data_IF_609894340300
#
_entry.id   IF_609894340300
#
_cell.length_a   1.000
_cell.length_b   1.000
_cell.length_c   1.000
_cell.angle_alpha   90.00
_cell.angle_beta   90.00
_cell.angle_gamma   90.00
#
_symmetry.space_group_name_H-M   'P 1'
#
loop_
_entity.id
_entity.type
_entity.pdbx_description
1 polymer ?
#
# COMPACT_ATOMS: atom_id res chain seq x y z
N UNK A 1 54.35 -30.66 23.86
CA UNK A 1 53.34 -31.12 22.87
C UNK A 1 52.09 -30.21 23.04
N UNK A 2 51.45 -29.91 22.12
CA UNK A 2 50.29 -30.09 21.99
C UNK A 2 49.15 -29.69 23.11
N UNK A 3 48.07 -28.87 22.75
CA UNK A 3 47.46 -28.73 21.22
C UNK A 3 46.60 -27.77 21.65
N UNK A 4 46.01 -26.82 20.93
CA UNK A 4 44.54 -26.62 20.53
C UNK A 4 43.04 -26.77 21.33
N UNK A 5 42.52 -25.82 20.45
CA UNK A 5 40.82 -25.79 20.51
C UNK A 5 40.34 -25.07 21.79
N UNK A 6 39.17 -24.12 22.24
CA UNK A 6 38.48 -23.92 21.68
C UNK A 6 38.10 -22.39 21.51
N UNK A 7 38.18 -20.75 21.12
CA UNK A 7 37.18 -20.81 20.25
C UNK A 7 36.05 -20.65 20.54
N UNK A 8 35.61 -20.37 21.70
CA UNK A 8 33.90 -20.73 21.73
C UNK A 8 33.40 -19.71 23.34
N UNK A 9 34.07 -18.39 22.55
CA UNK A 9 33.28 -17.29 23.40
C UNK A 9 32.71 -16.07 23.03
N UNK A 10 33.29 -16.07 21.45
CA UNK A 10 33.21 -15.33 20.38
C UNK A 10 31.31 -15.33 19.58
N UNK A 11 30.62 -16.18 20.46
CA UNK A 11 29.61 -16.72 19.37
C UNK A 11 27.97 -16.47 19.79
N UNK A 12 27.72 -15.73 21.35
CA UNK A 12 26.40 -15.94 21.72
C UNK A 12 26.00 -14.37 21.66
N UNK A 13 26.52 -13.10 21.31
CA UNK A 13 26.40 -12.07 21.04
C UNK A 13 25.34 -11.69 19.40
N UNK A 14 24.78 -12.46 18.93
CA UNK A 14 25.18 -12.03 17.17
C UNK A 14 23.31 -12.86 16.98
N UNK A 15 22.79 -12.75 17.84
CA UNK A 15 21.17 -13.50 17.78
C UNK A 15 19.90 -12.45 18.03
N UNK A 16 20.34 -11.48 18.10
CA UNK A 16 19.11 -10.30 18.60
C UNK A 16 18.74 -9.34 17.56
N UNK A 17 19.21 -9.50 16.23
CA UNK A 17 19.51 -8.22 15.01
C UNK A 17 18.36 -8.87 14.00
N UNK A 18 17.86 -9.54 13.75
CA UNK A 18 17.26 -9.72 12.67
C UNK A 18 15.20 -9.53 12.70
N UNK A 19 15.53 -8.11 13.01
CA UNK A 19 14.57 -7.09 13.06
C UNK A 19 13.80 -7.20 11.73
N UNK A 20 12.42 -7.81 11.66
CA UNK A 20 11.28 -7.49 11.24
C UNK A 20 11.74 -7.17 9.12
N UNK A 21 12.16 -7.78 8.52
CA UNK A 21 11.90 -7.51 6.89
C UNK A 21 10.57 -8.11 6.54
N UNK A 22 9.58 -6.82 6.93
CA UNK A 22 7.91 -7.33 5.98
C UNK A 22 8.76 -7.55 4.59
N UNK A 23 8.59 -8.64 4.16
CA UNK A 23 8.20 -8.90 2.43
C UNK A 23 7.33 -8.16 2.21
N UNK A 24 7.79 -7.10 1.70
CA UNK A 24 6.51 -6.24 0.64
C UNK A 24 6.38 -7.29 -0.59
N UNK A 25 5.30 -8.11 -0.18
CA UNK A 25 4.74 -8.77 -1.45
C UNK A 25 3.79 -7.97 -2.40
N UNK A 26 4.28 -7.41 -3.58
CA UNK A 26 3.64 -6.53 -4.86
C UNK A 26 2.12 -7.44 -4.75
N UNK A 27 1.24 -6.64 -4.63
CA UNK A 27 -0.27 -7.06 -5.01
C UNK A 27 -0.53 -7.61 -6.40
N UNK A 28 -1.17 -8.96 -6.22
CA UNK A 28 -1.86 -9.43 -7.28
C UNK A 28 -2.48 -9.11 -8.30
N UNK A 29 -2.17 -9.00 -9.81
CA UNK A 29 -2.84 -8.52 -11.10
C UNK A 29 -4.57 -8.33 -11.08
N UNK A 30 -5.04 -9.70 -10.37
CA UNK A 30 -6.40 -9.88 -10.11
C UNK A 30 -6.83 -8.92 -9.35
N UNK A 31 -6.10 -9.00 -8.13
CA UNK A 31 -6.68 -8.30 -6.87
C UNK A 31 -6.14 -6.51 -7.59
N UNK A 32 -5.65 -6.03 -8.14
CA UNK A 32 -4.78 -4.89 -8.55
C UNK A 32 -6.33 -4.21 -9.63
N UNK A 33 -6.70 -5.33 -10.36
CA UNK A 33 -8.00 -4.73 -11.47
C UNK A 33 -8.77 -4.46 -11.03
N UNK A 34 -9.36 -4.99 -9.63
CA UNK A 34 -10.60 -5.07 -9.04
C UNK A 34 -10.25 -3.77 -8.06
N UNK A 35 -8.82 -3.14 -7.68
CA UNK A 35 -8.38 -1.98 -6.79
C UNK A 35 -8.80 -1.09 -7.75
N UNK A 36 -8.36 -1.11 -9.24
CA UNK A 36 -8.65 0.01 -9.89
C UNK A 36 -9.95 0.32 -10.57
N UNK A 37 -10.72 -1.05 -10.76
CA UNK A 37 -12.53 -0.55 -10.50
C UNK A 37 -12.63 0.20 -9.64
N UNK A 38 -12.29 -0.11 -8.30
CA UNK A 38 -12.85 0.76 -7.13
C UNK A 38 -12.45 2.25 -6.76
N UNK A 39 -11.28 2.01 -7.22
CA UNK A 39 -10.67 3.96 -7.38
C UNK A 39 -11.61 4.12 -8.49
N UNK A 40 -11.66 4.06 -9.95
CA UNK A 40 -12.57 4.46 -10.90
C UNK A 40 -14.23 4.94 -10.30
N UNK A 41 -14.71 3.94 -9.42
CA UNK A 41 -16.51 4.23 -9.05
C UNK A 41 -16.09 5.41 -8.04
N UNK A 42 -14.75 5.28 -7.14
CA UNK A 42 -15.35 6.32 -6.11
C UNK A 42 -14.29 7.48 -6.90
N UNK A 43 -13.83 8.14 -8.16
CA UNK A 43 -13.54 8.86 -8.66
C UNK A 43 -14.83 9.99 -9.62
N UNK A 44 -15.54 8.99 -9.69
CA UNK A 44 -16.78 9.27 -10.78
C UNK A 44 -17.74 9.40 -9.55
N UNK A 45 -18.18 9.28 -8.41
CA UNK A 45 -18.61 9.48 -7.23
C UNK A 45 -18.65 10.48 -6.69
N UNK A 46 -17.30 10.50 -6.26
CA UNK A 46 -16.84 12.12 -6.15
C UNK A 46 -16.97 13.18 -6.84
N UNK A 47 -16.27 13.01 -8.25
CA UNK A 47 -16.65 13.96 -9.44
C UNK A 47 -18.17 14.80 -9.48
N UNK A 48 -19.00 13.74 -9.54
CA UNK A 48 -20.36 14.20 -9.43
C UNK A 48 -21.02 14.75 -8.23
N UNK A 49 -20.20 15.02 -7.53
CA UNK A 49 -20.61 16.11 -5.87
C UNK A 49 -19.90 16.44 -6.03
N UNK A 50 -20.47 18.06 -5.94
CA UNK A 50 -20.07 19.08 -6.05
C UNK A 50 -19.47 19.95 -4.87
N UNK A 51 -19.48 18.76 -3.66
CA UNK A 51 -18.85 18.91 -2.64
C UNK A 51 -17.05 18.39 -2.44
N UNK A 52 -17.53 17.87 -3.31
CA UNK A 52 -15.98 16.82 -3.38
C UNK A 52 -15.09 17.57 -4.34
N UNK A 53 -15.86 17.87 -5.39
CA UNK A 53 -14.70 17.77 -6.92
C UNK A 53 -14.09 18.48 -6.95
N UNK A 54 -13.84 19.75 -6.01
CA UNK A 54 -12.82 21.06 -6.18
C UNK A 54 -11.49 20.77 -5.47
N UNK A 55 -11.86 19.29 -4.50
CA UNK A 55 -10.43 18.90 -4.20
C UNK A 55 -9.83 17.59 -4.52
N UNK A 56 -10.81 17.16 -5.62
CA UNK A 56 -10.13 15.13 -6.08
C UNK A 56 -9.15 15.91 -7.51
N UNK A 57 -7.60 15.81 -6.91
CA UNK A 57 -6.42 16.19 -8.22
C UNK A 57 -5.08 14.91 -7.73
N UNK A 58 -5.00 15.12 -8.67
CA UNK A 58 -3.62 14.43 -8.84
C UNK A 58 -4.14 12.64 -9.49
N UNK A 59 -2.76 11.76 -9.15
CA UNK A 59 -2.87 10.47 -9.40
C UNK A 59 -3.65 9.73 -8.97
N UNK A 60 -4.16 9.77 -7.15
CA UNK A 60 -5.12 9.34 -6.49
C UNK A 60 -6.01 9.51 -7.15
N UNK A 61 -7.30 10.87 -7.79
CA UNK A 61 -7.96 10.75 -8.69
C UNK A 61 -8.11 11.05 -9.94
N UNK A 62 -7.39 10.35 -10.45
CA UNK A 62 -7.12 9.93 -11.98
C UNK A 62 -8.74 9.29 -12.01
N UNK A 63 -9.13 9.18 -13.50
CA UNK A 63 -10.09 8.40 -13.89
C UNK A 63 -9.68 7.64 -14.96
N UNK A 64 -8.43 7.57 -14.79
CA UNK A 64 -7.89 6.77 -15.93
C UNK A 64 -7.74 5.54 -15.28
N UNK A 65 -8.18 4.02 -15.59
CA UNK A 65 -7.66 2.64 -14.80
C UNK A 65 -6.30 2.21 -14.31
N UNK A 66 -5.36 2.76 -15.34
CA UNK A 66 -3.85 2.38 -16.18
C UNK A 66 -3.45 3.23 -14.59
N UNK A 67 -3.88 3.88 -14.56
CA UNK A 67 -3.34 5.01 -13.33
C UNK A 67 -3.32 4.11 -12.17
N UNK A 68 -4.42 3.89 -11.98
CA UNK A 68 -4.88 2.95 -10.71
C UNK A 68 -3.62 1.43 -10.83
N UNK A 69 -4.61 0.87 -11.80
CA UNK A 69 -3.51 -0.16 -11.88
C UNK A 69 -1.97 -0.79 -11.96
N UNK A 70 -1.06 0.18 -12.46
CA UNK A 70 0.01 0.08 -12.81
C UNK A 70 0.63 0.54 -11.47
N UNK A 71 -0.11 1.73 -10.47
CA UNK A 71 0.14 2.13 -8.91
C UNK A 71 0.23 0.95 -8.44
N UNK A 72 -0.98 -0.08 -8.34
CA UNK A 72 -1.35 -1.17 -8.04
C UNK A 72 -0.35 -2.26 -7.69
N UNK A 73 0.18 -2.61 -9.17
CA UNK A 73 1.57 -3.72 -9.08
C UNK A 73 2.76 -3.04 -8.61
N UNK A 74 2.67 -2.02 -8.24
CA UNK A 74 4.01 -1.50 -7.54
C UNK A 74 3.83 -1.59 -6.11
N UNK A 75 2.67 -1.80 -5.68
CA UNK A 75 1.80 -1.61 -4.29
C UNK A 75 2.04 -2.46 -3.42
N UNK A 76 2.51 -3.01 -2.13
CA UNK A 76 1.45 -3.82 -1.39
C UNK A 76 0.38 -4.18 -0.71
N UNK A 77 -0.11 -5.40 -0.66
CA UNK A 77 -1.96 -5.36 -0.08
C UNK A 77 -1.96 -4.62 0.52
N UNK A 78 -1.31 -4.11 1.63
CA UNK A 78 -1.46 -3.13 2.78
C UNK A 78 -1.32 -2.10 2.15
N UNK A 79 -0.84 -1.23 1.59
CA UNK A 79 -0.64 0.00 1.35
C UNK A 79 -1.80 0.14 -0.01
N UNK A 80 -2.49 -0.97 -0.73
CA UNK A 80 -3.42 -0.48 -1.97
C UNK A 80 -4.47 -0.38 -1.16
N UNK A 81 -4.59 -1.45 0.22
CA UNK A 81 -5.85 -0.85 0.95
C UNK A 81 -6.37 0.29 1.89
N UNK A 82 -4.71 0.74 2.37
CA UNK A 82 -4.95 2.03 2.97
C UNK A 82 -5.11 3.07 2.38
N UNK A 83 -4.56 2.84 0.83
CA UNK A 83 -4.99 3.65 0.06
C UNK A 83 -6.11 4.33 -0.60
N UNK A 84 -7.18 2.96 -0.77
CA UNK A 84 -8.90 2.53 -1.12
C UNK A 84 -9.20 3.71 0.17
N UNK A 85 -8.79 2.93 1.17
CA UNK A 85 -9.74 3.70 2.59
C UNK A 85 -9.27 5.12 2.91
N UNK A 86 -7.94 5.54 2.60
CA UNK A 86 -7.87 7.11 2.60
C UNK A 86 -9.51 7.85 1.51
N UNK A 87 -9.19 7.04 0.47
CA UNK A 87 -10.17 7.90 -0.40
C UNK A 87 -11.50 7.98 -0.27
N UNK A 88 -12.06 6.74 0.16
CA UNK A 88 -13.14 6.52 0.94
C UNK A 88 -13.47 7.29 2.07
N UNK A 89 -12.18 7.95 3.16
CA UNK A 89 -12.79 8.66 4.20
C UNK A 89 -12.94 10.10 3.73
N UNK A 90 -12.13 10.47 2.62
CA UNK A 90 -12.02 12.03 1.76
C UNK A 90 -13.67 12.07 1.17
N UNK A 91 -14.11 10.88 0.98
CA UNK A 91 -15.08 10.94 0.26
C UNK A 91 -16.34 11.16 1.07
N UNK A 92 -16.20 10.18 2.28
CA UNK A 92 -17.03 10.36 3.61
C UNK A 92 -17.38 11.73 3.87
N UNK A 93 -16.29 12.52 3.85
CA UNK A 93 -16.74 13.84 4.49
C UNK A 93 -17.24 14.88 3.19
N UNK A 94 -17.70 14.49 1.79
CA UNK A 94 -18.44 15.20 1.66
C UNK A 94 -19.86 15.23 1.51
N UNK A 95 -20.70 14.00 2.21
CA UNK A 95 -21.59 13.39 2.44
C UNK A 95 -22.13 14.08 3.46
N UNK A 96 -22.47 15.71 3.40
CA UNK A 96 -23.00 16.11 4.61
C UNK A 96 -23.95 15.16 5.87
N UNK A 97 -23.93 15.76 6.87
CA UNK A 97 -24.52 14.77 8.37
C UNK A 97 -26.12 14.89 7.69
#
# INVERSE_FOLDING_TARGET
MANRLRLTVAFVVWAFLISGLTVAHAADPGFCKQYAKAALNQVRGGLGNPRCAGGLQGARWSTDFAVHYEWCLGASFGAAGTERDARTQYLRGCSGR
#
